data_IF_033334095429
#
_entry.id   IF_033334095429
#
_cell.length_a   1.000
_cell.length_b   1.000
_cell.length_c   1.000
_cell.angle_alpha   90.00
_cell.angle_beta   90.00
_cell.angle_gamma   90.00
#
_symmetry.space_group_name_H-M   'P 1'
#
loop_
_entity.id
_entity.type
_entity.pdbx_description
1 polymer ?
#
# COMPACT_ATOMS: atom_id res chain seq x y z
N UNK A 1 -50.34 -2.98 36.17
CA UNK A 1 -50.48 -3.43 37.54
C UNK A 1 -52.10 -3.42 38.20
N UNK A 2 -53.07 -3.78 39.23
CA UNK A 2 -53.29 -3.59 40.28
C UNK A 2 -52.68 -3.19 41.50
N UNK A 3 -52.82 -1.73 41.32
CA UNK A 3 -52.43 -1.21 42.61
C UNK A 3 -52.81 -1.48 44.01
N UNK A 4 -54.46 -2.50 44.35
CA UNK A 4 -54.58 -2.68 45.68
C UNK A 4 -53.96 -4.31 45.30
N UNK A 5 -54.20 -5.18 44.85
CA UNK A 5 -52.96 -6.67 44.98
C UNK A 5 -51.87 -6.43 44.25
N UNK A 6 -51.19 -6.24 43.51
CA UNK A 6 -50.36 -6.31 42.94
C UNK A 6 -50.14 -6.95 41.24
N UNK A 7 -51.57 -7.68 41.11
CA UNK A 7 -52.09 -8.58 39.97
C UNK A 7 -51.36 -7.95 38.67
N UNK A 8 -51.17 -8.52 37.79
CA UNK A 8 -50.45 -7.59 36.67
C UNK A 8 -51.05 -8.34 35.15
N UNK A 9 -51.65 -7.71 34.12
CA UNK A 9 -52.30 -7.60 33.11
C UNK A 9 -52.15 -6.69 31.94
N UNK A 10 -51.51 -7.81 31.00
CA UNK A 10 -51.10 -7.59 29.61
C UNK A 10 -51.54 -6.46 29.15
N UNK A 11 -53.01 -6.00 29.15
CA UNK A 11 -53.97 -4.86 29.19
C UNK A 11 -54.72 -4.14 29.74
N UNK A 12 -54.82 -3.21 29.81
CA UNK A 12 -55.97 -2.24 30.90
C UNK A 12 -57.53 -2.64 30.72
N UNK A 13 -57.68 -3.08 31.88
CA UNK A 13 -59.42 -3.76 32.42
C UNK A 13 -59.69 -2.88 33.60
N UNK A 14 -61.34 -2.19 33.05
CA UNK A 14 -61.82 -1.66 34.56
C UNK A 14 -62.09 -2.34 35.50
N UNK A 15 -62.16 -3.84 35.83
CA UNK A 15 -62.23 -4.25 36.94
C UNK A 15 -60.71 -5.25 36.66
N UNK A 16 -60.23 -5.47 37.94
CA UNK A 16 -59.30 -6.40 38.62
C UNK A 16 -60.17 -7.25 38.56
N UNK A 17 -59.47 -8.87 37.93
CA UNK A 17 -60.01 -10.28 38.43
C UNK A 17 -59.48 -11.05 39.47
N UNK A 18 -58.47 -10.74 39.86
CA UNK A 18 -57.98 -10.80 41.16
C UNK A 18 -58.56 -10.38 42.56
N UNK A 19 -58.36 -9.29 42.76
CA UNK A 19 -59.25 -8.47 43.99
C UNK A 19 -60.77 -7.98 43.94
N UNK A 20 -61.14 -7.79 42.18
CA UNK A 20 -62.32 -7.39 41.84
C UNK A 20 -62.38 -5.76 42.33
N UNK A 21 -61.24 -5.41 42.84
CA UNK A 21 -61.52 -3.64 42.65
C UNK A 21 -61.55 -3.30 41.20
N UNK A 22 -62.17 -1.86 41.06
CA UNK A 22 -62.76 -0.92 40.16
C UNK A 22 -61.54 -0.53 40.16
N UNK A 23 -60.91 0.66 38.89
CA UNK A 23 -59.78 1.27 38.16
C UNK A 23 -58.82 1.30 39.09
N UNK A 24 -58.34 0.12 39.78
CA UNK A 24 -57.27 0.12 40.53
C UNK A 24 -56.00 -0.85 39.28
N UNK A 25 -56.19 -0.78 38.25
CA UNK A 25 -55.26 -1.07 37.09
C UNK A 25 -54.65 -0.03 36.33
N UNK A 26 -53.52 0.22 37.13
CA UNK A 26 -53.14 1.13 36.06
C UNK A 26 -51.36 0.40 35.07
N UNK A 27 -51.38 1.39 34.16
CA UNK A 27 -50.43 1.48 33.37
C UNK A 27 -48.78 1.86 34.21
N UNK A 28 -48.25 0.68 34.42
CA UNK A 28 -47.06 0.81 34.96
C UNK A 28 -46.55 1.15 33.80
N UNK A 29 -45.67 2.19 33.84
CA UNK A 29 -44.52 2.26 32.33
C UNK A 29 -43.46 1.37 33.39
N UNK A 30 -43.26 0.34 33.18
CA UNK A 30 -42.13 0.10 34.03
C UNK A 30 -40.77 0.45 32.99
N UNK A 31 -39.97 1.10 33.52
CA UNK A 31 -38.53 1.55 32.47
C UNK A 31 -38.31 0.13 31.96
N UNK A 32 -39.23 -0.77 31.08
CA UNK A 32 -39.05 -1.69 30.44
C UNK A 32 -37.11 -1.28 30.12
N UNK A 33 -36.68 -1.93 30.91
CA UNK A 33 -34.99 -2.65 30.53
C UNK A 33 -35.24 -3.07 28.99
N UNK A 34 -34.89 -1.67 28.01
CA UNK A 34 -35.04 -1.79 26.49
C UNK A 34 -34.40 -3.21 26.08
N UNK A 35 -35.13 -4.13 25.95
CA UNK A 35 -34.31 -5.52 25.54
C UNK A 35 -33.14 -4.81 24.77
N UNK A 36 -32.06 -5.49 25.29
CA UNK A 36 -31.09 -4.87 24.71
C UNK A 36 -31.09 -5.35 23.26
N UNK A 37 -31.27 -4.19 22.61
CA UNK A 37 -31.29 -4.46 21.23
C UNK A 37 -30.07 -5.20 20.92
N UNK A 38 -30.09 -6.38 20.33
CA UNK A 38 -29.25 -7.24 19.91
C UNK A 38 -28.34 -6.13 18.75
N UNK A 39 -27.53 -5.77 18.97
CA UNK A 39 -26.94 -4.69 18.39
C UNK A 39 -26.53 -5.18 17.05
N UNK A 40 -27.56 -5.12 16.19
CA UNK A 40 -27.24 -5.59 14.79
C UNK A 40 -25.70 -5.83 14.30
N UNK A 41 -25.00 -6.04 14.91
CA UNK A 41 -23.23 -6.23 14.41
C UNK A 41 -22.95 -5.83 12.89
N UNK A 42 -23.71 -5.65 12.19
CA UNK A 42 -23.74 -5.24 10.75
C UNK A 42 -23.95 -3.48 10.75
N UNK A 43 -24.88 -3.28 11.76
CA UNK A 43 -24.64 -1.52 12.00
C UNK A 43 -23.70 -1.37 12.70
N UNK A 44 -23.23 -1.58 13.40
CA UNK A 44 -22.04 -1.06 14.43
C UNK A 44 -20.74 -0.65 13.10
N UNK A 45 -19.77 0.36 13.88
CA UNK A 45 -18.79 1.17 13.08
C UNK A 45 -17.75 0.24 13.37
N UNK A 46 -16.89 0.35 12.80
CA UNK A 46 -15.33 -0.17 12.95
C UNK A 46 -14.66 0.43 14.10
N UNK A 47 -14.75 1.10 14.96
CA UNK A 47 -14.11 1.93 15.99
C UNK A 47 -13.85 0.68 17.16
N UNK A 48 -14.47 -0.62 17.08
CA UNK A 48 -14.54 -1.13 18.21
C UNK A 48 -15.69 -0.99 18.94
N UNK A 49 -15.65 -2.19 19.78
CA UNK A 49 -16.98 -2.00 20.88
C UNK A 49 -16.52 -1.24 21.96
N UNK A 50 -16.89 0.02 21.55
CA UNK A 50 -17.33 0.92 22.63
C UNK A 50 -18.67 0.13 23.74
N UNK A 51 -18.20 -0.11 24.68
CA UNK A 51 -19.46 -0.27 26.02
C UNK A 51 -20.62 0.72 25.92
N UNK A 52 -21.34 1.02 26.57
CA UNK A 52 -22.46 2.13 26.56
C UNK A 52 -21.38 3.21 26.34
N UNK A 53 -21.88 3.92 25.56
CA UNK A 53 -21.84 4.82 24.62
C UNK A 53 -21.80 6.45 25.68
N UNK A 54 -20.25 6.66 25.56
CA UNK A 54 -19.99 7.79 26.43
C UNK A 54 -19.67 8.79 25.69
N UNK A 55 -19.69 9.70 25.75
CA UNK A 55 -18.94 10.79 25.54
C UNK A 55 -18.02 11.64 26.61
N UNK A 56 -16.69 11.62 25.46
CA UNK A 56 -15.27 12.18 26.59
C UNK A 56 -14.58 13.27 26.12
N UNK A 57 -14.03 13.66 26.61
CA UNK A 57 -13.59 14.61 26.23
C UNK A 57 -11.86 14.11 25.29
N UNK A 58 -11.47 14.35 24.60
CA UNK A 58 -10.03 13.95 23.81
C UNK A 58 -8.96 14.22 24.89
N UNK A 59 -8.78 15.05 26.12
CA UNK A 59 -7.79 15.16 26.16
C UNK A 59 -8.11 13.80 27.72
N UNK A 60 -9.03 13.59 27.62
CA UNK A 60 -9.05 12.64 28.86
C UNK A 60 -9.10 10.67 28.11
N UNK A 61 -8.75 10.75 26.74
CA UNK A 61 -8.54 9.97 26.13
C UNK A 61 -7.19 9.19 26.49
N UNK A 62 -6.76 7.97 26.81
CA UNK A 62 -5.35 7.37 27.32
C UNK A 62 -4.79 7.14 25.70
N UNK A 63 -3.37 7.99 25.29
CA UNK A 63 -2.89 7.79 24.81
C UNK A 63 -2.20 6.57 24.60
N UNK A 64 -2.02 5.72 25.33
CA UNK A 64 -1.58 4.12 25.36
C UNK A 64 -1.32 3.84 23.66
N UNK A 65 0.10 4.02 23.29
CA UNK A 65 0.36 3.29 22.12
C UNK A 65 0.52 1.83 22.34
N UNK A 66 -0.72 0.90 21.79
CA UNK A 66 -0.57 -0.09 21.36
C UNK A 66 0.48 -0.32 20.87
N UNK A 67 1.45 -1.45 21.67
CA UNK A 67 2.67 -2.24 21.39
C UNK A 67 2.78 -2.83 20.04
N UNK A 68 3.43 -2.28 18.48
CA UNK A 68 3.52 -2.46 17.15
C UNK A 68 4.77 -4.26 17.49
N UNK A 69 4.27 -5.05 16.96
CA UNK A 69 5.39 -5.73 16.89
C UNK A 69 5.53 -6.59 15.08
N UNK A 70 6.84 -6.90 15.14
CA UNK A 70 7.99 -7.22 13.84
C UNK A 70 7.32 -7.75 12.74
N UNK A 71 6.96 -7.82 11.95
CA UNK A 71 6.80 -8.76 11.19
C UNK A 71 8.26 -10.06 10.61
N UNK A 72 9.21 -9.21 11.09
CA UNK A 72 10.74 -10.28 10.39
C UNK A 72 10.82 -9.58 9.71
N UNK A 73 10.27 -8.73 8.72
CA UNK A 73 11.40 -7.85 7.47
C UNK A 73 10.85 -6.26 8.34
N UNK A 74 12.45 -5.90 7.83
CA UNK A 74 12.22 -4.41 8.08
C UNK A 74 11.37 -3.65 7.01
N UNK A 75 11.60 -4.01 5.67
CA UNK A 75 10.72 -3.56 4.08
C UNK A 75 9.36 -3.77 4.67
N UNK A 76 8.47 -4.87 5.38
CA UNK A 76 7.06 -4.77 4.94
C UNK A 76 6.87 -4.34 6.67
N UNK A 77 7.35 -4.09 7.68
CA UNK A 77 7.43 -3.00 9.35
C UNK A 77 7.03 -1.54 8.20
N UNK A 78 8.38 -1.07 7.60
CA UNK A 78 8.02 0.08 7.11
C UNK A 78 6.96 0.22 5.96
N UNK A 79 6.37 -0.36 5.23
CA UNK A 79 5.41 -0.30 4.53
C UNK A 79 4.13 -0.52 5.36
N UNK A 80 4.16 -1.05 6.71
CA UNK A 80 2.92 -1.34 7.45
C UNK A 80 3.30 0.13 8.93
N UNK A 81 4.04 0.75 8.57
CA UNK A 81 4.26 2.37 9.57
C UNK A 81 5.02 1.83 10.71
N UNK A 82 5.98 1.12 10.67
CA UNK A 82 6.75 0.21 12.04
C UNK A 82 6.34 -1.06 12.52
N UNK A 83 5.51 -1.81 11.93
CA UNK A 83 5.17 -3.05 12.08
C UNK A 83 3.67 -3.53 12.40
N UNK A 84 3.15 -4.34 12.88
CA UNK A 84 1.97 -4.60 13.23
C UNK A 84 0.90 -4.03 14.31
N UNK A 85 0.17 -3.60 14.04
CA UNK A 85 -0.70 -2.81 15.13
C UNK A 85 -1.69 -3.93 15.87
N UNK A 86 -1.79 -4.18 17.37
CA UNK A 86 -2.92 -5.01 17.48
C UNK A 86 -4.33 -5.35 17.17
N UNK A 87 -4.89 -5.96 16.63
CA UNK A 87 -6.83 -5.34 16.57
C UNK A 87 -6.34 -4.95 15.04
N UNK A 88 -5.63 -4.85 14.35
CA UNK A 88 -5.79 -3.84 13.25
C UNK A 88 -6.01 -5.04 12.31
N UNK A 89 -6.65 -4.42 11.04
CA UNK A 89 -7.24 -5.15 9.78
C UNK A 89 -6.37 -4.64 8.52
N UNK A 90 -5.23 -5.66 8.46
CA UNK A 90 -4.77 -5.47 7.00
C UNK A 90 -5.00 -5.72 5.85
N UNK A 91 -5.40 -5.32 4.37
CA UNK A 91 -4.78 -5.76 3.31
C UNK A 91 -4.12 -5.77 2.24
N UNK A 92 -3.44 -7.13 1.91
CA UNK A 92 -2.67 -7.29 1.16
C UNK A 92 -3.02 -7.67 -0.40
N UNK A 93 -3.02 -7.07 -1.81
CA UNK A 93 -2.91 -7.05 -2.70
C UNK A 93 -2.25 -7.53 -3.53
N UNK A 94 -2.64 -7.86 -4.62
CA UNK A 94 -1.25 -8.24 -5.64
C UNK A 94 -1.87 -8.77 -6.80
N UNK A 95 -0.98 -9.00 -7.92
CA UNK A 95 -1.56 -10.01 -8.47
C UNK A 95 -1.15 -11.15 -8.47
N UNK A 96 -1.73 -12.50 -9.14
CA UNK A 96 -1.46 -14.10 -8.62
C UNK A 96 -0.12 -14.14 -9.14
N UNK A 97 0.77 -14.89 -8.33
CA UNK A 97 1.97 -15.27 -8.69
C UNK A 97 3.10 -14.19 -7.79
N UNK A 98 2.56 -13.05 -7.77
CA UNK A 98 3.22 -11.83 -6.70
C UNK A 98 4.24 -12.53 -5.65
N UNK A 99 3.51 -13.07 -5.14
CA UNK A 99 4.36 -13.79 -3.73
C UNK A 99 3.42 -13.53 -2.43
N UNK A 100 2.37 -12.93 -2.43
CA UNK A 100 1.52 -12.37 -1.06
C UNK A 100 1.26 -13.65 0.15
N UNK A 101 0.81 -14.78 -0.44
CA UNK A 101 1.49 -15.74 0.27
C UNK A 101 2.61 -16.66 0.57
N UNK A 102 3.22 -16.34 -0.18
CA UNK A 102 4.82 -16.50 0.51
C UNK A 102 5.46 -15.42 1.18
N UNK A 103 5.03 -14.67 1.19
CA UNK A 103 5.75 -13.45 2.32
C UNK A 103 4.84 -13.55 3.69
N UNK A 104 3.42 -13.96 3.35
CA UNK A 104 2.66 -14.02 4.55
C UNK A 104 2.74 -15.43 5.24
N UNK A 105 3.78 -16.30 4.69
CA UNK A 105 3.98 -17.65 5.35
C UNK A 105 4.68 -17.59 5.65
N UNK A 106 5.75 -16.78 5.50
CA UNK A 106 7.10 -17.11 5.66
C UNK A 106 6.94 -15.80 6.94
N UNK A 107 6.26 -14.75 6.83
CA UNK A 107 5.93 -14.07 8.33
C UNK A 107 5.67 -15.13 9.53
N UNK A 108 4.59 -15.38 8.87
CA UNK A 108 3.68 -16.81 10.06
C UNK A 108 4.44 -17.57 10.33
N UNK A 109 5.12 -18.18 10.16
CA UNK A 109 6.06 -19.25 10.12
C UNK A 109 7.11 -18.63 11.17
N UNK A 110 7.85 -17.61 11.21
CA UNK A 110 8.75 -16.60 11.72
C UNK A 110 8.06 -16.41 13.02
N UNK A 111 6.98 -15.70 12.94
CA UNK A 111 6.28 -15.41 14.42
C UNK A 111 5.56 -16.43 14.95
N UNK A 112 5.29 -17.53 14.84
CA UNK A 112 4.83 -18.35 15.35
C UNK A 112 5.68 -19.11 16.73
N UNK A 113 6.92 -18.82 16.48
CA UNK A 113 7.95 -19.42 17.53
C UNK A 113 7.83 -18.24 18.54
N UNK A 114 7.21 -17.54 18.38
CA UNK A 114 7.13 -16.31 19.50
C UNK A 114 5.53 -15.92 20.16
N UNK A 115 4.61 -15.99 19.80
CA UNK A 115 2.95 -15.96 19.46
C UNK A 115 2.01 -16.83 18.71
N UNK A 116 1.07 -16.98 19.21
CA UNK A 116 0.23 -17.81 18.32
C UNK A 116 0.14 -17.03 17.83
N UNK A 117 0.11 -17.82 16.35
CA UNK A 117 -0.83 -17.02 15.01
C UNK A 117 -1.41 -18.05 13.89
N UNK A 118 -2.01 -17.33 13.25
CA UNK A 118 -3.28 -18.85 12.50
C UNK A 118 -2.94 -18.30 11.38
N UNK A 119 -2.97 -19.23 10.17
CA UNK A 119 -2.95 -19.26 8.83
C UNK A 119 -4.13 -19.76 8.51
N UNK A 120 -5.43 -19.16 7.94
CA UNK A 120 -6.50 -19.44 7.35
C UNK A 120 -6.50 -19.89 5.51
N UNK A 121 -6.45 -21.25 5.14
CA UNK A 121 -6.53 -21.21 3.87
C UNK A 121 -7.90 -21.67 3.31
N UNK A 122 -8.52 -21.11 2.18
CA UNK A 122 -9.67 -21.44 1.05
C UNK A 122 -9.52 -21.42 0.02
N UNK A 123 -8.09 -21.52 -0.64
CA UNK A 123 -7.52 -21.85 -1.76
C UNK A 123 -6.84 -23.01 -1.73
N UNK A 124 -5.84 -22.68 -1.26
CA UNK A 124 -4.95 -23.98 -1.36
C UNK A 124 -4.89 -25.08 0.48
N UNK A 125 -4.63 -26.81 -0.05
CA UNK A 125 -4.91 -27.11 0.65
C UNK A 125 -3.68 -26.77 1.75
N UNK A 126 -4.33 -27.72 3.04
CA UNK A 126 -3.36 -27.42 4.34
C UNK A 126 -1.99 -28.40 3.74
N UNK A 127 -2.26 -29.48 3.01
CA UNK A 127 -0.96 -30.29 2.36
C UNK A 127 0.07 -29.20 1.53
N UNK A 128 -0.77 -28.28 0.65
CA UNK A 128 0.18 -27.29 -0.63
C UNK A 128 0.50 -26.64 0.33
N UNK A 129 -0.11 -25.84 1.39
CA UNK A 129 0.60 -24.85 1.88
C UNK A 129 1.83 -25.58 2.73
N UNK A 130 1.70 -26.76 3.49
CA UNK A 130 3.27 -27.33 3.69
C UNK A 130 4.33 -27.24 3.22
N UNK A 131 3.50 -28.31 1.90
CA UNK A 131 5.03 -28.48 1.32
C UNK A 131 5.57 -27.16 0.53
N UNK A 132 4.79 -26.14 -0.01
CA UNK A 132 5.72 -24.76 -0.20
C UNK A 132 6.44 -24.29 1.34
N UNK A 133 5.89 -24.41 2.45
CA UNK A 133 6.26 -23.61 3.93
C UNK A 133 8.06 -24.72 4.13
N UNK A 134 7.81 -26.21 3.60
CA UNK A 134 8.99 -27.20 3.52
C UNK A 134 10.34 -26.95 2.21
N UNK A 135 9.72 -26.54 1.33
CA UNK A 135 10.49 -26.17 0.18
C UNK A 135 11.48 -24.78 0.27
N UNK A 136 10.78 -23.89 1.09
CA UNK A 136 10.97 -22.70 1.89
C UNK A 136 12.18 -22.84 2.95
N UNK A 137 12.29 -23.76 3.97
CA UNK A 137 12.84 -24.40 4.52
C UNK A 137 12.47 -23.59 5.72
N UNK A 138 10.81 -23.18 6.03
CA UNK A 138 10.47 -22.37 7.05
C UNK A 138 10.05 -23.08 8.21
N UNK A 139 10.26 -22.46 9.50
CA UNK A 139 10.36 -23.03 11.02
C UNK A 139 8.68 -24.03 11.14
N UNK A 140 8.39 -24.59 10.66
CA UNK A 140 7.05 -24.97 10.76
C UNK A 140 6.27 -25.39 12.07
N UNK A 141 6.85 -26.00 13.03
CA UNK A 141 6.48 -26.81 14.55
C UNK A 141 5.01 -25.91 15.50
N UNK A 142 5.12 -24.67 14.77
CA UNK A 142 4.23 -23.86 15.96
C UNK A 142 3.14 -23.10 14.87
N UNK A 143 2.94 -23.27 13.35
CA UNK A 143 2.27 -22.19 13.24
C UNK A 143 1.08 -23.07 12.83
N UNK A 144 -0.14 -22.55 13.83
CA UNK A 144 -1.79 -23.10 13.64
C UNK A 144 -1.83 -23.20 12.09
N UNK A 145 -2.85 -24.12 11.11
CA UNK A 145 -3.32 -23.72 10.18
C UNK A 145 -4.57 -24.40 10.37
N UNK A 146 -5.91 -23.86 9.53
CA UNK A 146 -7.24 -24.42 9.00
C UNK A 146 -7.43 -23.71 7.72
N UNK A 147 -8.20 -24.71 7.36
CA UNK A 147 -9.04 -24.93 6.55
C UNK A 147 -10.46 -24.64 6.37
N UNK A 148 -10.77 -23.17 5.85
CA UNK A 148 -12.27 -22.85 6.28
C UNK A 148 -12.65 -21.93 5.61
N UNK A 149 -13.33 -21.73 5.31
CA UNK A 149 -14.04 -20.44 4.00
C UNK A 149 -15.66 -19.89 4.53
N UNK A 150 -15.71 -20.42 5.38
CA UNK A 150 -16.93 -19.78 6.27
C UNK A 150 -16.74 -18.91 7.65
N UNK A 151 -16.74 -17.21 7.23
CA UNK A 151 -16.11 -16.74 8.18
C UNK A 151 -16.60 -16.80 10.08
N UNK A 152 -18.25 -17.18 9.63
CA UNK A 152 -18.22 -17.50 11.51
C UNK A 152 -17.55 -18.56 11.95
N UNK A 153 -16.87 -19.52 11.13
CA UNK A 153 -16.42 -20.78 11.66
C UNK A 153 -15.21 -20.62 11.96
N UNK A 154 -14.46 -19.35 11.25
CA UNK A 154 -13.24 -19.27 11.29
C UNK A 154 -13.51 -18.23 12.52
N UNK A 155 -14.25 -17.07 12.82
CA UNK A 155 -14.50 -16.38 13.77
C UNK A 155 -14.00 -17.04 15.67
N UNK A 156 -15.37 -18.43 14.98
CA UNK A 156 -15.54 -18.92 16.27
C UNK A 156 -14.15 -19.68 16.97
N UNK A 157 -13.37 -20.17 15.54
CA UNK A 157 -11.98 -20.77 15.90
C UNK A 157 -11.06 -20.48 16.28
N UNK A 158 -11.06 -18.61 15.91
CA UNK A 158 -10.37 -18.01 16.53
C UNK A 158 -10.33 -17.15 17.93
N UNK A 159 -11.68 -17.22 18.38
CA UNK A 159 -12.03 -16.78 19.48
C UNK A 159 -11.51 -17.82 20.31
N UNK A 160 -11.31 -18.78 20.34
CA UNK A 160 -11.16 -20.03 20.99
C UNK A 160 -9.25 -20.25 20.98
N UNK A 161 -8.66 -19.89 19.41
CA UNK A 161 -7.50 -19.95 19.90
C UNK A 161 -6.18 -18.82 20.11
N UNK A 162 -7.30 -17.60 20.07
CA UNK A 162 -7.07 -16.63 20.61
C UNK A 162 -5.21 -16.20 19.67
N UNK A 163 -5.48 -16.17 18.26
CA UNK A 163 -4.59 -15.86 17.78
C UNK A 163 -3.61 -14.48 17.98
N UNK A 164 -2.25 -13.79 17.65
CA UNK A 164 -2.22 -12.75 17.90
C UNK A 164 -2.10 -11.88 16.28
N UNK A 165 -2.08 -13.11 15.50
CA UNK A 165 -1.72 -12.81 13.84
C UNK A 165 -2.43 -13.86 12.96
N UNK A 166 -3.40 -13.43 12.53
CA UNK A 166 -4.33 -14.35 11.41
C UNK A 166 -4.38 -14.28 10.32
N UNK A 167 -4.05 -14.73 9.49
CA UNK A 167 -4.29 -14.32 8.26
C UNK A 167 -5.31 -15.49 7.26
N UNK A 168 -5.70 -14.40 6.33
CA UNK A 168 -7.28 -15.22 5.57
C UNK A 168 -6.56 -15.07 4.14
N UNK A 169 -6.15 -16.19 3.63
CA UNK A 169 -6.02 -16.24 2.27
C UNK A 169 -7.30 -17.38 1.08
N UNK A 170 -7.73 -16.82 0.81
CA UNK A 170 -7.89 -14.91 0.01
C UNK A 170 -9.60 -15.01 1.01
N UNK A 171 -9.52 -13.34 0.81
CA UNK A 171 -10.71 -12.91 1.20
C UNK A 171 -11.82 -13.19 0.27
N UNK A 172 -11.79 -13.39 -0.99
CA UNK A 172 -12.37 -13.67 -2.43
C UNK A 172 -13.12 -15.14 -2.43
N UNK A 173 -12.55 -15.97 -1.34
CA UNK A 173 -13.14 -17.24 -1.33
C UNK A 173 -13.84 -17.34 -0.11
N UNK A 174 -13.85 -16.38 0.71
CA UNK A 174 -14.61 -16.48 2.25
C UNK A 174 -16.11 -15.90 1.38
N UNK A 175 -17.21 -16.27 2.24
CA UNK A 175 -18.41 -16.54 2.71
C UNK A 175 -19.15 -16.27 3.75
N UNK A 176 -20.45 -15.66 3.86
CA UNK A 176 -20.91 -15.53 5.25
C UNK A 176 -22.66 -16.22 4.68
N UNK A 177 -22.84 -17.18 5.95
CA UNK A 177 -24.15 -18.00 5.34
C UNK A 177 -25.08 -17.10 5.37
N UNK A 178 -25.49 -15.44 5.70
CA UNK A 178 -26.99 -14.82 5.12
C UNK A 178 -26.60 -14.21 3.98
N UNK A 179 -25.48 -14.00 3.39
CA UNK A 179 -25.42 -13.70 2.31
C UNK A 179 -25.42 -14.16 1.33
N UNK A 180 -26.64 -14.33 0.51
CA UNK A 180 -27.11 -14.99 -0.65
C UNK A 180 -26.11 -14.72 -2.06
N UNK A 181 -25.39 -13.83 -2.32
CA UNK A 181 -24.48 -13.71 -3.41
C UNK A 181 -23.29 -14.69 -3.33
N UNK A 182 -22.61 -15.32 -4.18
CA UNK A 182 -21.44 -15.79 -4.53
C UNK A 182 -20.36 -15.43 -3.75
N UNK A 183 -19.30 -16.43 -3.26
CA UNK A 183 -18.34 -16.06 -2.89
C UNK A 183 -17.36 -15.28 -4.13
N UNK A 184 -16.47 -14.60 -3.72
CA UNK A 184 -15.85 -13.19 -4.57
C UNK A 184 -16.42 -12.35 -5.28
N UNK A 185 -18.06 -12.11 -5.47
CA UNK A 185 -18.97 -11.21 -5.05
C UNK A 185 -18.79 -9.74 -4.51
N UNK A 186 -18.80 -8.44 -4.82
CA UNK A 186 -18.88 -7.65 -4.23
C UNK A 186 -19.64 -7.37 -3.01
N UNK A 187 -20.91 -8.00 -2.88
CA UNK A 187 -21.47 -7.76 -1.62
C UNK A 187 -20.67 -8.90 -0.42
N UNK A 188 -20.36 -10.00 -0.87
CA UNK A 188 -19.73 -11.33 -0.23
C UNK A 188 -18.27 -10.25 0.30
N UNK A 189 -17.61 -9.92 -0.89
CA UNK A 189 -16.20 -9.48 0.01
C UNK A 189 -16.26 -8.38 0.98
N UNK A 190 -17.26 -7.60 0.61
CA UNK A 190 -17.65 -6.38 1.31
C UNK A 190 -18.26 -6.62 3.11
N UNK A 191 -18.97 -7.54 2.66
CA UNK A 191 -19.43 -8.17 4.70
C UNK A 191 -18.64 -9.10 4.67
N UNK A 192 -17.61 -9.61 4.53
CA UNK A 192 -16.81 -10.86 5.00
C UNK A 192 -15.56 -9.80 5.53
N UNK A 193 -14.98 -8.74 4.53
CA UNK A 193 -14.24 -8.00 5.00
C UNK A 193 -14.24 -7.07 6.58
N UNK A 194 -15.81 -6.86 6.36
CA UNK A 194 -16.20 -5.39 7.57
C UNK A 194 -16.44 -6.59 8.79
N UNK A 195 -17.55 -8.12 9.04
CA UNK A 195 -17.16 -8.77 9.38
C UNK A 195 -15.66 -8.96 10.64
N UNK A 196 -14.73 -9.09 9.68
CA UNK A 196 -13.44 -10.01 10.01
C UNK A 196 -13.07 -8.29 10.47
N UNK A 197 -13.06 -7.16 10.19
CA UNK A 197 -12.30 -6.04 10.78
C UNK A 197 -13.07 -5.60 12.08
N UNK A 198 -14.21 -5.83 12.23
CA UNK A 198 -14.50 -5.77 13.82
C UNK A 198 -14.12 -6.51 14.87
N UNK A 199 -14.24 -7.90 14.17
CA UNK A 199 -13.74 -9.37 15.31
C UNK A 199 -12.14 -8.45 15.66
N UNK A 200 -11.57 -8.57 14.19
CA UNK A 200 -9.91 -7.98 14.94
C UNK A 200 -10.29 -6.81 15.70
N UNK A 201 -11.10 -5.65 15.90
CA UNK A 201 -10.89 -4.85 16.75
C UNK A 201 -11.94 -4.89 18.00
N UNK A 202 -12.46 -5.98 18.33
CA UNK A 202 -13.49 -6.33 19.25
C UNK A 202 -12.83 -7.29 19.79
N UNK A 203 -11.68 -8.42 19.39
CA UNK A 203 -10.88 -9.49 19.99
C UNK A 203 -9.29 -9.08 20.01
N UNK A 204 -8.79 -8.00 19.71
CA UNK A 204 -7.49 -7.36 19.70
C UNK A 204 -6.68 -8.37 18.70
N UNK A 205 -7.17 -8.88 18.02
CA UNK A 205 -6.44 -10.00 16.61
C UNK A 205 -6.06 -9.14 16.01
N UNK A 206 -4.52 -8.90 15.13
CA UNK A 206 -4.57 -8.47 13.95
C UNK A 206 -4.79 -9.46 12.76
N UNK A 207 -5.44 -9.07 11.88
CA UNK A 207 -5.95 -9.46 10.76
C UNK A 207 -4.90 -9.77 9.80
N UNK A 208 -4.69 -9.83 8.98
CA UNK A 208 -4.06 -9.91 7.32
C UNK A 208 -5.22 -10.55 6.33
N UNK A 209 -5.40 -9.89 5.24
CA UNK A 209 -6.64 -10.55 4.45
C UNK A 209 -5.87 -9.94 3.28
N UNK A 210 -5.33 -11.24 2.28
CA UNK A 210 -5.24 -11.59 1.34
C UNK A 210 -6.00 -11.39 0.34
N UNK A 211 -5.77 -9.97 -0.89
CA UNK A 211 -6.78 -10.30 -2.32
C UNK A 211 -6.06 -9.99 -3.36
N UNK A 212 -6.69 -10.63 -4.40
CA UNK A 212 -6.14 -10.71 -5.70
C UNK A 212 -6.80 -9.12 -7.08
N UNK A 213 -5.98 -8.80 -7.49
CA UNK A 213 -6.19 -7.87 -8.27
C UNK A 213 -7.11 -8.36 -9.61
N UNK A 214 -7.89 -7.58 -10.46
CA UNK A 214 -8.67 -7.66 -11.83
C UNK A 214 -7.19 -7.79 -12.39
N UNK A 215 -7.68 -7.89 -13.78
CA UNK A 215 -6.56 -7.61 -14.99
C UNK A 215 -6.46 -6.02 -15.55
N UNK A 216 -7.42 -5.25 -14.67
CA UNK A 216 -7.28 -3.92 -14.69
C UNK A 216 -6.49 -3.17 -13.64
N UNK A 217 -6.00 -4.21 -12.91
CA UNK A 217 -5.11 -3.45 -11.76
C UNK A 217 -6.00 -3.13 -10.48
N UNK A 218 -6.96 -3.41 -10.66
CA UNK A 218 -8.40 -2.98 -9.52
C UNK A 218 -8.32 -3.98 -8.47
N UNK A 219 -8.43 -4.26 -6.92
CA UNK A 219 -9.00 -4.95 -6.12
C UNK A 219 -10.43 -5.31 -6.83
N UNK A 220 -10.71 -6.85 -7.05
CA UNK A 220 -12.35 -7.11 -6.98
C UNK A 220 -12.84 -6.70 -5.58
N UNK A 221 -13.78 -5.74 -5.81
CA UNK A 221 -14.56 -5.23 -4.47
C UNK A 221 -13.87 -3.84 -3.95
N UNK A 222 -12.91 -2.92 -4.13
CA UNK A 222 -11.56 -2.83 -3.56
C UNK A 222 -12.00 -1.31 -2.74
N UNK A 223 -12.55 -0.35 -3.73
CA UNK A 223 -12.67 0.75 -2.55
C UNK A 223 -14.08 1.00 -1.93
N UNK A 224 -14.49 -0.52 -1.50
CA UNK A 224 -15.49 -1.31 -0.30
C UNK A 224 -14.55 -1.06 0.43
N UNK A 225 -13.13 -1.78 0.46
CA UNK A 225 -13.14 -2.55 1.41
C UNK A 225 -11.75 -1.60 1.90
N UNK A 226 -11.52 -0.53 1.04
CA UNK A 226 -10.53 0.49 1.94
C UNK A 226 -11.23 1.29 2.52
N UNK A 227 -12.48 1.30 2.93
CA UNK A 227 -13.34 2.29 3.64
C UNK A 227 -13.20 1.26 5.66
N UNK A 228 -13.11 0.05 5.29
CA UNK A 228 -13.42 -0.70 6.45
C UNK A 228 -12.14 -1.39 7.14
N UNK A 229 -10.84 -1.17 6.05
CA UNK A 229 -9.21 -1.53 6.67
C UNK A 229 -8.47 -0.54 7.25
N UNK A 230 -7.72 -1.21 7.95
CA UNK A 230 -6.50 0.28 8.28
C UNK A 230 -5.28 0.50 7.78
N UNK A 231 -5.33 -1.12 7.35
CA UNK A 231 -3.79 -0.40 5.82
C UNK A 231 -4.03 -1.32 4.96
N UNK A 232 -3.92 -0.34 3.73
CA UNK A 232 -3.96 -1.55 2.55
C UNK A 232 -2.69 -1.33 1.81
N UNK A 233 -1.89 -2.62 1.77
CA UNK A 233 -0.33 -2.30 0.85
C UNK A 233 -0.66 -3.85 -0.95
N UNK A 234 0.29 -3.10 -1.38
CA UNK A 234 0.32 -3.48 -2.29
C UNK A 234 1.48 -4.19 -3.10
N UNK A 235 1.64 -5.82 -3.47
CA UNK A 235 2.69 -6.67 -3.52
C UNK A 235 2.88 -6.13 -5.42
N UNK A 236 3.54 -5.40 -5.98
CA UNK A 236 3.72 -5.47 -7.28
C UNK A 236 4.88 -6.53 -7.75
N UNK A 237 4.98 -6.75 -8.91
CA UNK A 237 6.00 -7.42 -9.95
C UNK A 237 5.67 -8.71 -10.66
N UNK A 238 6.27 -8.58 -11.75
CA UNK A 238 5.47 -9.59 -12.87
C UNK A 238 6.34 -11.11 -12.21
N UNK A 239 5.71 -12.14 -13.00
CA UNK A 239 6.04 -13.18 -12.34
C UNK A 239 7.51 -13.63 -12.92
N UNK A 240 8.22 -12.92 -14.09
CA UNK A 240 9.29 -13.16 -14.62
C UNK A 240 10.67 -11.94 -14.04
N UNK A 241 10.06 -11.17 -12.71
CA UNK A 241 10.75 -10.29 -12.39
C UNK A 241 11.33 -10.72 -11.11
N UNK A 242 12.53 -10.95 -11.31
CA UNK A 242 12.97 -11.11 -9.75
C UNK A 242 13.04 -10.14 -8.65
N UNK A 243 12.67 -8.48 -8.43
CA UNK A 243 12.34 -7.99 -7.45
C UNK A 243 11.23 -7.62 -7.54
N UNK A 244 10.45 -7.59 -6.06
CA UNK A 244 9.00 -7.21 -5.89
C UNK A 244 9.13 -6.33 -4.80
N UNK A 245 8.17 -5.01 -5.30
CA UNK A 245 7.70 -3.74 -4.51
C UNK A 245 6.84 -4.27 -3.55
N UNK A 246 6.88 -3.64 -2.27
CA UNK A 246 5.85 -3.43 -1.46
C UNK A 246 5.31 -2.28 -1.40
N UNK A 247 3.82 -1.83 -1.70
CA UNK A 247 3.80 -0.32 -1.46
C UNK A 247 2.56 0.16 -0.73
N UNK A 248 2.04 0.87 0.00
CA UNK A 248 1.39 1.27 0.96
C UNK A 248 0.05 2.31 0.30
N UNK A 249 -0.81 1.66 0.04
CA UNK A 249 -2.07 2.60 -0.86
C UNK A 249 -2.54 3.49 0.62
N UNK A 250 -2.90 2.95 1.87
CA UNK A 250 -4.10 3.32 2.75
C UNK A 250 -2.95 2.86 4.03
N UNK A 251 -2.88 3.92 4.83
CA UNK A 251 -2.20 3.72 6.68
C UNK A 251 -2.67 4.40 7.29
N UNK A 252 -2.99 3.97 8.08
CA UNK A 252 -3.86 4.93 9.37
C UNK A 252 -3.09 4.75 10.49
N UNK A 253 -2.42 4.14 10.37
CA UNK A 253 -1.13 3.64 11.65
C UNK A 253 0.58 4.48 11.08
N UNK A 254 0.31 5.18 9.41
CA UNK A 254 1.71 5.74 9.35
C UNK A 254 1.61 6.62 8.25
N UNK A 255 2.87 6.76 7.03
CA UNK A 255 2.62 7.23 6.01
C UNK A 255 2.20 6.37 5.26
N UNK A 256 1.75 7.15 4.11
CA UNK A 256 1.03 6.60 3.00
C UNK A 256 2.59 6.44 1.70
N UNK A 257 2.26 5.44 1.21
CA UNK A 257 3.05 5.48 -0.14
C UNK A 257 4.19 5.35 -0.05
N UNK A 258 5.32 4.21 1.42
CA UNK A 258 6.06 4.05 1.82
C UNK A 258 6.14 2.54 1.00
N UNK A 259 7.44 2.55 0.32
CA UNK A 259 8.07 1.75 -0.32
C UNK A 259 9.15 0.26 0.04
N UNK A 260 8.64 -0.78 0.42
CA UNK A 260 9.87 -2.22 0.58
C UNK A 260 9.71 -2.43 -0.89
N UNK A 261 10.78 -3.00 -0.94
CA UNK A 261 11.22 -3.82 -1.80
C UNK A 261 11.75 -5.31 -1.55
N UNK A 262 11.93 -6.04 -2.23
CA UNK A 262 11.66 -7.55 -2.00
C UNK A 262 12.59 -8.32 -3.09
N UNK A 263 13.81 -9.32 -3.05
CA UNK A 263 13.79 -10.14 -4.50
C UNK A 263 13.57 -11.64 -4.29
N UNK A 264 12.82 -12.37 -5.07
CA UNK A 264 12.27 -13.77 -5.22
C UNK A 264 13.17 -14.69 -5.12
N UNK A 265 13.64 -15.52 -4.15
CA UNK A 265 14.58 -16.26 -4.22
C UNK A 265 14.29 -17.92 -4.13
N UNK A 266 14.64 -18.98 -4.30
CA UNK A 266 14.41 -20.12 -4.15
C UNK A 266 14.09 -20.21 -2.95
N UNK A 267 14.42 -19.51 -1.90
CA UNK A 267 14.01 -19.31 -0.45
C UNK A 267 12.89 -18.59 -0.12
N UNK A 268 11.87 -18.12 -1.28
CA UNK A 268 11.27 -16.99 -0.81
C UNK A 268 11.61 -15.82 -1.17
N UNK A 269 10.77 -14.60 -0.83
CA UNK A 269 11.23 -12.96 -0.36
C UNK A 269 12.57 -12.99 0.32
N UNK A 270 13.33 -12.14 -0.19
CA UNK A 270 14.35 -11.62 0.98
C UNK A 270 14.53 -9.93 0.97
N UNK A 271 14.49 -9.24 1.56
CA UNK A 271 14.68 -7.92 1.82
C UNK A 271 15.81 -7.67 0.42
N UNK A 272 15.51 -6.48 0.14
CA UNK A 272 16.70 -5.67 -0.54
C UNK A 272 17.38 -4.56 0.36
N UNK A 273 18.86 -4.09 0.69
CA UNK A 273 18.81 -3.52 1.65
C UNK A 273 19.68 -2.04 1.16
N UNK A 274 19.93 -2.36 -0.11
CA UNK A 274 20.11 -1.57 -0.69
C UNK A 274 19.32 -1.18 -2.03
N UNK A 275 17.89 -0.53 -1.95
CA UNK A 275 16.71 -0.76 -3.42
C UNK A 275 18.14 -0.05 -4.18
N UNK A 276 18.49 1.27 -4.05
CA UNK A 276 18.79 1.55 -5.19
C UNK A 276 20.03 1.53 -6.17
N UNK A 277 20.99 0.13 -5.72
CA UNK A 277 21.47 -0.78 -6.83
C UNK A 277 20.53 -1.66 -7.71
N UNK A 278 19.28 -1.70 -7.50
CA UNK A 278 18.69 -2.39 -8.27
C UNK A 278 18.03 -1.48 -9.49
N UNK A 279 17.74 -0.47 -9.16
CA UNK A 279 17.08 0.83 -9.95
C UNK A 279 17.71 1.41 -10.76
N UNK A 280 19.35 0.99 -10.82
CA UNK A 280 20.49 1.76 -11.35
C UNK A 280 20.97 0.18 -12.77
N UNK A 281 20.99 0.76 -13.50
CA UNK A 281 21.23 -0.19 -14.60
C UNK A 281 22.76 0.15 -15.09
N UNK A 282 23.94 -0.02 -14.20
CA UNK A 282 25.45 0.65 -14.50
C UNK A 282 26.00 -0.36 -15.15
N UNK A 283 26.13 -0.86 -16.22
CA UNK A 283 27.17 -1.51 -17.03
C UNK A 283 28.15 -0.52 -17.16
N UNK A 284 29.17 -1.20 -17.39
CA UNK A 284 30.95 -0.41 -17.92
C UNK A 284 30.75 0.47 -19.15
N UNK A 285 30.26 0.08 -19.82
CA UNK A 285 29.71 1.10 -21.16
C UNK A 285 29.12 2.73 -20.77
N UNK A 286 29.90 3.26 -21.03
CA UNK A 286 28.29 4.72 -21.29
C UNK A 286 28.25 4.72 -22.30
N UNK A 287 26.23 4.94 -22.40
CA UNK A 287 25.35 4.79 -23.82
C UNK A 287 24.66 5.95 -23.49
N UNK A 288 24.25 6.31 -24.32
CA UNK A 288 23.26 7.56 -24.71
C UNK A 288 21.70 7.34 -24.21
N UNK A 289 21.32 8.59 -23.92
CA UNK A 289 19.86 8.00 -23.65
C UNK A 289 19.74 7.64 -21.58
N UNK A 290 20.44 7.71 -21.13
CA UNK A 290 19.97 7.14 -19.84
C UNK A 290 20.64 8.73 -19.28
N UNK A 291 19.54 8.51 -17.57
CA UNK A 291 19.66 9.32 -16.58
C UNK A 291 18.93 9.14 -15.63
N UNK A 292 19.97 9.59 -14.12
CA UNK A 292 19.39 9.06 -13.08
C UNK A 292 19.14 10.53 -12.43
N UNK A 293 17.82 9.98 -11.73
CA UNK A 293 17.15 10.86 -10.71
C UNK A 293 17.26 10.42 -9.43
N UNK A 294 17.00 11.18 -8.28
CA UNK A 294 16.33 10.46 -6.81
C UNK A 294 14.78 10.90 -6.41
N UNK A 295 13.85 9.79 -6.84
CA UNK A 295 12.80 9.73 -6.14
C UNK A 295 12.25 9.62 -4.94
N UNK A 296 11.36 10.30 -4.51
CA UNK A 296 10.86 10.38 -2.97
C UNK A 296 10.25 9.28 -2.87
N UNK A 297 9.97 8.34 -1.97
CA UNK A 297 8.88 7.11 -2.25
C UNK A 297 8.59 7.01 -0.43
N UNK A 298 7.55 7.87 -0.26
CA UNK A 298 7.07 8.07 1.23
C UNK A 298 8.02 8.69 2.04
N UNK A 299 9.21 8.43 3.18
CA UNK A 299 10.11 9.39 3.87
C UNK A 299 11.64 8.46 2.84
N UNK A 300 11.25 7.72 1.70
CA UNK A 300 12.63 7.26 1.48
C UNK A 300 13.28 7.86 0.40
N UNK A 301 14.29 7.82 -0.03
CA UNK A 301 14.99 8.46 -1.30
C UNK A 301 15.62 7.27 -2.25
N UNK A 302 15.27 7.13 -3.48
CA UNK A 302 15.70 6.22 -4.00
C UNK A 302 16.50 6.65 -5.62
N UNK A 303 17.24 6.14 -5.55
CA UNK A 303 17.98 6.43 -6.71
C UNK A 303 17.71 5.63 -8.06
N UNK A 304 17.16 6.21 -8.81
CA UNK A 304 16.65 5.55 -10.10
C UNK A 304 16.95 6.08 -11.62
N UNK A 305 17.03 5.19 -12.35
CA UNK A 305 17.61 5.83 -13.84
C UNK A 305 16.33 5.54 -14.81
N UNK A 306 16.79 6.16 -15.71
CA UNK A 306 15.39 7.10 -16.43
C UNK A 306 15.90 6.41 -18.09
N UNK A 307 15.42 5.66 -18.73
CA UNK A 307 16.20 5.54 -19.96
C UNK A 307 15.08 5.87 -21.51
N UNK A 308 15.74 6.26 -22.18
CA UNK A 308 14.99 7.07 -23.50
C UNK A 308 15.78 6.72 -24.53
N UNK A 309 15.06 6.49 -25.78
CA UNK A 309 15.39 5.89 -26.82
C UNK A 309 14.45 6.85 -28.15
N UNK A 310 15.73 7.54 -28.62
CA UNK A 310 14.88 8.44 -29.77
C UNK A 310 15.57 8.28 -31.17
N UNK A 311 14.87 7.84 -32.15
CA UNK A 311 14.87 7.54 -33.35
C UNK A 311 14.47 7.66 -34.45
N UNK A 312 14.71 8.18 -35.88
CA UNK A 312 13.70 8.58 -36.55
C UNK A 312 12.73 7.47 -37.12
N UNK A 313 11.44 7.97 -36.80
CA UNK A 313 10.06 7.24 -37.13
C UNK A 313 9.74 6.56 -38.60
N UNK A 314 10.14 5.36 -39.23
CA UNK A 314 10.06 4.84 -40.30
C UNK A 314 8.69 4.17 -41.02
N UNK A 315 7.63 4.90 -40.03
CA UNK A 315 6.31 4.44 -40.17
C UNK A 315 5.26 5.66 -40.57
N UNK A 316 5.93 6.84 -40.77
CA UNK A 316 5.33 8.23 -40.81
C UNK A 316 4.43 8.55 -39.93
N UNK A 317 4.25 7.74 -38.58
CA UNK A 317 3.24 8.01 -37.62
C UNK A 317 3.87 7.85 -35.73
N UNK A 318 4.86 8.73 -35.87
CA UNK A 318 5.56 8.54 -34.50
C UNK A 318 4.99 8.30 -33.73
N UNK A 319 5.60 7.56 -33.09
CA UNK A 319 5.51 6.15 -31.14
C UNK A 319 5.88 6.85 -30.40
N UNK A 320 5.09 6.82 -29.44
CA UNK A 320 5.47 7.56 -28.26
C UNK A 320 5.18 6.56 -26.72
N UNK A 321 5.60 5.81 -26.75
CA UNK A 321 5.23 4.25 -25.23
C UNK A 321 6.60 5.01 -24.12
N UNK A 322 5.90 4.96 -22.88
CA UNK A 322 6.36 4.81 -22.00
C UNK A 322 6.00 3.77 -20.90
N UNK A 323 7.33 3.34 -20.31
CA UNK A 323 7.02 2.39 -19.38
C UNK A 323 7.19 2.51 -17.90
N UNK A 324 6.87 2.53 -17.27
CA UNK A 324 6.89 3.17 -15.61
C UNK A 324 6.35 4.77 -15.29
N UNK A 325 5.78 4.89 -17.04
CA UNK A 325 5.61 7.10 -16.26
C UNK A 325 4.66 7.38 -17.13
N UNK A 326 3.83 8.09 -16.36
CA UNK A 326 2.31 8.64 -16.95
C UNK A 326 2.83 9.13 -18.50
N UNK A 327 1.72 8.21 -19.48
CA UNK A 327 1.82 8.81 -21.10
C UNK A 327 1.64 9.98 -21.20
N UNK A 328 0.53 10.56 -20.90
CA UNK A 328 0.08 12.03 -20.66
C UNK A 328 1.44 12.82 -20.27
N UNK A 329 2.36 12.49 -19.62
CA UNK A 329 3.01 13.29 -18.90
C UNK A 329 4.43 13.61 -19.96
N UNK A 330 4.57 12.81 -20.55
CA UNK A 330 5.90 12.30 -21.44
C UNK A 330 5.26 13.60 -22.94
N UNK A 331 3.70 13.31 -23.70
CA UNK A 331 3.42 13.82 -24.43
C UNK A 331 3.36 15.83 -24.36
N UNK A 332 3.32 16.22 -22.39
CA UNK A 332 3.82 17.36 -22.16
C UNK A 332 5.26 17.77 -22.68
N UNK A 333 6.23 16.95 -21.89
CA UNK A 333 7.58 17.38 -22.19
C UNK A 333 7.82 17.21 -23.15
N UNK A 334 7.25 16.41 -24.14
CA UNK A 334 7.51 16.23 -25.83
C UNK A 334 7.11 17.95 -26.46
N UNK A 335 6.16 18.38 -25.94
CA UNK A 335 5.83 19.48 -26.28
C UNK A 335 6.65 20.79 -25.69
N UNK A 336 7.29 20.37 -24.77
CA UNK A 336 7.85 21.81 -23.91
C UNK A 336 9.00 21.98 -24.61
N UNK A 337 9.83 20.27 -25.00
CA UNK A 337 11.09 20.27 -25.04
C UNK A 337 10.95 20.75 -26.77
N UNK A 338 10.48 20.97 -27.31
CA UNK A 338 9.98 21.11 -28.85
C UNK A 338 9.63 23.02 -28.83
N UNK A 339 9.05 23.58 -27.89
CA UNK A 339 8.83 25.12 -27.70
C UNK A 339 9.92 25.81 -27.26
N UNK A 340 10.07 25.18 -26.16
CA UNK A 340 11.59 25.90 -25.33
C UNK A 340 12.79 25.23 -25.26
N UNK A 341 12.84 24.27 -25.72
CA UNK A 341 13.92 23.65 -26.28
C UNK A 341 14.88 23.91 -28.10
N UNK A 342 14.11 24.10 -28.69
CA UNK A 342 14.51 24.01 -29.91
C UNK A 342 14.58 22.95 -30.43
N UNK A 343 14.11 21.95 -29.96
CA UNK A 343 14.38 20.55 -30.30
C UNK A 343 13.20 20.40 -31.40
N UNK A 344 13.90 19.08 -32.65
CA UNK A 344 12.17 18.75 -33.03
C UNK A 344 12.64 17.35 -33.05
N UNK A 345 11.22 16.87 -32.43
CA UNK A 345 11.04 15.65 -32.32
C UNK A 345 9.23 14.95 -33.10
N UNK A 346 9.07 15.46 -33.60
CA UNK A 346 7.60 15.21 -34.34
C UNK A 346 7.75 14.30 -35.24
N UNK A 347 9.30 14.27 -35.84
CA UNK A 347 9.80 13.02 -36.95
C UNK A 347 10.07 12.01 -35.82
N UNK A 348 10.13 11.53 -35.08
CA UNK A 348 10.97 10.79 -34.09
C UNK A 348 9.94 9.65 -33.17
N UNK A 349 10.41 8.61 -33.09
CA UNK A 349 9.74 7.66 -32.41
C UNK A 349 10.28 7.78 -31.08
N UNK A 350 9.90 8.04 -29.45
CA UNK A 350 10.17 8.19 -28.12
C UNK A 350 9.73 6.60 -27.59
N UNK A 351 10.83 6.21 -27.05
CA UNK A 351 10.40 5.27 -25.77
C UNK A 351 11.25 5.62 -24.58
N UNK A 352 10.42 5.24 -24.06
CA UNK A 352 11.23 5.70 -22.28
C UNK A 352 11.14 4.36 -21.47
N UNK A 353 12.12 4.26 -20.53
CA UNK A 353 11.32 3.08 -19.91
C UNK A 353 12.22 3.45 -18.36
N UNK A 354 11.88 3.10 -17.13
CA UNK A 354 12.00 2.93 -15.71
C UNK A 354 12.71 1.86 -15.43
N UNK A 355 14.14 1.97 -15.17
CA UNK A 355 14.38 1.00 -14.70
C UNK A 355 14.34 -0.09 -12.97
N UNK A 356 14.38 -1.29 -13.65
CA UNK A 356 13.36 -2.05 -12.42
C UNK A 356 12.01 -1.98 -12.11
N UNK A 357 11.29 -1.49 -12.84
CA UNK A 357 9.79 -1.60 -12.63
C UNK A 357 9.16 -0.48 -11.79
N UNK A 358 9.89 -0.07 -11.21
CA UNK A 358 10.01 0.89 -10.74
C UNK A 358 8.77 2.67 -11.30
N UNK A 359 7.21 2.59 -10.79
CA UNK A 359 6.29 3.56 -11.46
C UNK A 359 6.80 4.83 -10.38
N UNK A 360 7.15 5.66 -11.51
CA UNK A 360 7.24 7.35 -10.78
C UNK A 360 6.10 7.96 -11.34
N UNK A 361 5.67 8.75 -10.51
CA UNK A 361 4.15 9.22 -10.19
C UNK A 361 4.83 10.80 -10.27
N UNK A 362 5.67 11.07 -9.25
CA UNK A 362 6.32 12.67 -9.00
C UNK A 362 6.69 13.11 -10.25
N UNK A 363 5.99 14.57 -10.07
CA UNK A 363 6.86 15.38 -11.43
C UNK A 363 8.53 15.49 -10.96
N UNK A 364 9.17 15.60 -10.10
CA UNK A 364 10.82 15.79 -10.08
C UNK A 364 11.19 14.91 -11.29
N UNK A 365 10.77 14.07 -12.08
CA UNK A 365 11.60 13.23 -12.48
C UNK A 365 11.72 13.66 -14.36
N UNK A 366 10.65 14.92 -14.02
CA UNK A 366 10.59 16.10 -15.07
C UNK A 366 11.66 15.93 -16.18
N UNK A 367 12.50 16.58 -15.03
CA UNK A 367 14.34 17.06 -15.98
C UNK A 367 14.58 15.98 -16.13
N UNK A 368 15.25 14.98 -15.50
CA UNK A 368 15.86 13.53 -15.66
C UNK A 368 15.13 13.26 -17.25
N UNK A 369 14.20 12.93 -17.08
CA UNK A 369 13.25 12.27 -18.31
C UNK A 369 13.63 13.35 -20.38
N UNK A 370 13.04 14.69 -19.62
CA UNK A 370 14.35 15.17 -21.07
C UNK A 370 15.57 15.31 -21.22
N UNK A 371 16.62 15.51 -20.24
CA UNK A 371 18.01 14.94 -20.85
C UNK A 371 18.17 13.64 -20.89
N UNK A 372 17.36 12.40 -20.33
CA UNK A 372 17.39 11.43 -21.60
C UNK A 372 16.60 11.75 -22.42
N UNK A 373 16.21 12.11 -23.07
CA UNK A 373 15.80 12.38 -24.51
C UNK A 373 16.58 12.58 -25.15
N UNK A 374 17.26 13.70 -24.59
CA UNK A 374 17.79 15.25 -25.58
C UNK A 374 19.34 14.14 -25.68
N UNK A 375 19.67 13.19 -25.04
CA UNK A 375 21.39 12.21 -24.34
C UNK A 375 20.99 11.22 -25.93
N UNK A 376 19.56 10.48 -25.83
CA UNK A 376 19.53 9.85 -27.09
C UNK A 376 19.37 10.25 -28.60
N UNK A 377 18.40 11.71 -28.66
CA UNK A 377 18.77 12.08 -29.68
C UNK A 377 19.96 12.84 -30.59
N UNK A 378 20.82 13.39 -29.49
CA UNK A 378 22.22 14.02 -29.84
C UNK A 378 23.52 12.49 -29.73
N UNK A 379 22.71 11.39 -29.10
CA UNK A 379 23.77 10.45 -29.43
C UNK A 379 24.83 10.80 -28.76
N UNK A 380 24.55 11.63 -27.20
CA UNK A 380 25.46 12.18 -26.41
C UNK A 380 25.48 11.70 -25.12
N UNK A 381 26.18 10.94 -24.69
CA UNK A 381 26.07 9.90 -23.19
C UNK A 381 25.96 11.97 -22.10
N UNK A 382 24.67 11.44 -20.96
CA UNK A 382 25.39 12.27 -19.82
C UNK A 382 26.41 11.45 -19.04
N UNK A 383 26.75 12.05 -18.30
CA UNK A 383 28.43 11.51 -17.71
C UNK A 383 27.66 10.68 -16.34
N UNK A 384 28.18 9.73 -16.00
CA UNK A 384 27.42 8.36 -14.88
C UNK A 384 27.71 8.98 -13.59
N UNK A 385 28.15 9.97 -13.03
CA UNK A 385 28.30 10.63 -12.21
C UNK A 385 27.50 12.06 -11.90
N UNK A 386 26.14 11.71 -12.59
CA UNK A 386 25.25 13.40 -12.68
C UNK A 386 24.04 12.69 -12.19
N UNK A 387 23.46 13.56 -11.25
CA UNK A 387 21.88 13.06 -10.81
C UNK A 387 21.46 14.11 -11.47
N UNK A 388 20.03 14.10 -11.99
CA UNK A 388 19.20 14.86 -12.31
C UNK A 388 17.83 14.88 -11.86
N UNK A 389 17.20 16.08 -11.39
CA UNK A 389 15.91 15.85 -10.88
C UNK A 389 15.57 17.79 -11.35
N UNK A 390 13.69 17.63 -10.82
CA UNK A 390 13.21 19.34 -10.90
C UNK A 390 11.94 18.85 -11.87
N UNK A 391 10.90 19.68 -11.55
CA UNK A 391 9.54 19.66 -11.99
C UNK A 391 10.11 20.62 -13.68
N UNK A 392 9.08 20.66 -14.65
CA UNK A 392 9.18 21.23 -15.99
C UNK A 392 8.08 22.22 -15.87
N UNK A 393 7.48 23.20 -16.17
CA UNK A 393 6.33 24.11 -16.67
C UNK A 393 6.56 24.08 -17.99
N UNK A 394 4.96 24.20 -18.32
CA UNK A 394 4.36 24.77 -19.94
C UNK A 394 5.21 25.75 -20.61
N UNK A 395 5.99 26.64 -19.59
CA UNK A 395 6.61 27.88 -19.81
C UNK A 395 8.16 27.71 -20.11
N UNK A 396 8.92 25.90 -19.83
CA UNK A 396 10.31 26.01 -19.88
C UNK A 396 10.76 25.83 -18.67
N UNK A 397 9.89 26.20 -17.90
CA UNK A 397 10.90 27.00 -16.30
C UNK A 397 11.03 25.59 -15.56
N UNK A 398 11.88 25.63 -14.85
CA UNK A 398 12.25 24.44 -13.68
C UNK A 398 12.01 25.03 -12.23
N UNK A 399 11.37 24.40 -11.82
CA UNK A 399 10.45 24.31 -10.93
C UNK A 399 11.20 23.54 -9.76
N UNK A 400 11.10 23.83 -8.17
CA UNK A 400 11.78 23.25 -7.16
C UNK A 400 11.32 22.15 -6.83
N UNK A 401 11.68 21.05 -6.63
CA UNK A 401 10.74 19.91 -5.68
C UNK A 401 10.88 20.09 -4.28
N UNK A 402 10.08 19.15 -3.61
CA UNK A 402 10.06 18.63 -1.99
C UNK A 402 11.38 17.71 -1.97
N UNK A 403 12.29 18.24 -0.92
CA UNK A 403 13.39 17.53 -0.64
C UNK A 403 14.38 17.85 -0.91
N UNK A 404 14.75 18.42 -1.96
CA UNK A 404 15.94 18.63 -2.79
C UNK A 404 17.40 18.41 -1.76
N UNK A 405 17.35 19.02 -0.64
CA UNK A 405 19.11 18.90 0.17
C UNK A 405 19.26 17.52 0.42
N UNK A 406 17.81 16.71 0.34
CA UNK A 406 18.03 14.88 1.17
C UNK A 406 18.17 14.09 0.10
N UNK A 407 17.53 14.85 -1.12
CA UNK A 407 17.82 14.13 -2.42
C UNK A 407 19.49 14.03 -3.02
N UNK A 408 20.09 15.15 -3.17
CA UNK A 408 21.57 15.51 -3.40
C UNK A 408 22.37 15.02 -2.47
N UNK A 409 21.84 14.55 -0.82
CA UNK A 409 22.63 14.11 0.07
C UNK A 409 22.24 12.74 -0.47
N UNK A 410 21.60 12.18 -0.43
CA UNK A 410 21.15 10.36 -0.68
C UNK A 410 22.20 10.19 -2.08
N UNK A 411 22.45 11.15 -3.32
CA UNK A 411 23.08 10.82 -4.76
C UNK A 411 24.25 10.97 -4.32
N UNK A 412 25.49 11.75 -3.39
CA UNK A 412 26.30 11.83 -2.69
C UNK A 412 26.99 10.40 -2.10
N UNK A 413 25.72 10.20 -1.51
CA UNK A 413 26.43 8.58 -0.55
C UNK A 413 26.55 7.79 -1.48
N UNK A 414 25.71 7.50 -2.67
CA UNK A 414 25.90 6.29 -3.73
C UNK A 414 26.88 7.07 -4.12
N UNK A 415 28.00 7.81 -4.35
CA UNK A 415 28.84 8.43 -4.98
C UNK A 415 28.66 9.26 -6.79
N UNK A 416 27.71 9.95 -6.39
CA UNK A 416 27.30 11.05 -7.43
C UNK A 416 28.22 12.05 -7.39
N UNK A 417 28.82 12.63 -7.85
CA UNK A 417 29.53 13.67 -7.95
C UNK A 417 29.20 15.07 -8.42
N UNK A 418 28.11 15.07 -9.70
CA UNK A 418 27.43 16.35 -10.24
C UNK A 418 25.86 15.92 -10.07
N UNK A 419 25.25 17.08 -10.08
CA UNK A 419 23.94 17.73 -9.91
C UNK A 419 23.39 18.61 -11.08
N UNK A 420 22.34 18.01 -11.83
CA UNK A 420 21.63 19.48 -12.59
C UNK A 420 20.31 19.36 -11.71
N UNK A 421 19.88 20.67 -10.94
CA UNK A 421 18.70 20.88 -9.72
C UNK A 421 17.88 22.20 -9.97
N UNK A 422 16.75 22.30 -9.81
CA UNK A 422 16.07 23.50 -9.89
C UNK A 422 16.91 24.70 -9.01
N UNK A 423 17.09 26.08 -9.65
CA UNK A 423 17.88 26.59 -8.40
C UNK A 423 17.84 26.57 -7.33
N UNK A 424 16.17 27.07 -7.05
CA UNK A 424 15.69 26.93 -5.32
C UNK A 424 16.03 25.59 -4.55
N UNK A 425 16.42 24.94 -5.56
CA UNK A 425 17.23 24.13 -4.66
C UNK A 425 18.07 23.26 -4.13
N UNK A 426 19.52 24.36 -4.59
CA UNK A 426 20.62 24.55 -4.62
C UNK A 426 21.11 24.55 -2.98
N UNK A 427 21.64 23.34 -2.22
CA UNK A 427 21.72 23.75 -0.56
C UNK A 427 22.53 24.95 -0.22
N UNK A 428 22.23 25.74 0.70
CA UNK A 428 23.45 26.09 1.02
C UNK A 428 24.94 25.72 1.54
N UNK A 429 24.71 24.93 1.85
CA UNK A 429 25.62 23.68 2.10
C UNK A 429 25.57 22.50 1.37
N UNK A 430 26.32 22.82 0.54
CA UNK A 430 26.71 21.47 -0.91
C UNK A 430 27.20 20.35 -0.17
N UNK A 431 26.91 19.10 -0.22
CA UNK A 431 28.21 17.97 0.09
C UNK A 431 29.22 17.56 -0.37
N UNK A 432 30.54 17.73 0.34
CA UNK A 432 31.75 17.54 0.28
C UNK A 432 31.87 16.59 -1.38
N UNK A 433 32.58 17.62 -1.82
CA UNK A 433 33.07 16.42 -3.25
C UNK A 433 31.45 16.77 -4.55
N UNK A 434 30.60 16.92 -4.29
CA UNK A 434 29.81 17.69 -5.02
C UNK A 434 29.68 19.30 -5.92
N UNK A 435 29.10 18.70 -7.46
CA UNK A 435 29.21 19.96 -8.09
C UNK A 435 27.89 20.43 -8.31
N UNK A 436 27.08 20.77 -7.93
CA UNK A 436 25.88 21.34 -7.85
C UNK A 436 25.17 22.17 -8.96
N UNK A 437 24.59 22.07 -10.28
CA UNK A 437 24.80 23.13 -11.05
C UNK A 437 22.74 23.24 -10.76
N UNK A 438 22.68 24.79 -10.71
CA UNK A 438 21.07 25.29 -10.19
C UNK A 438 20.96 25.54 -11.64
N UNK A 439 19.65 25.27 -12.24
CA UNK A 439 19.03 25.70 -13.29
C UNK A 439 17.88 26.43 -13.17
N UNK A 440 17.48 27.15 -13.47
CA UNK A 440 15.96 28.00 -13.89
C UNK A 440 14.62 28.02 -15.22
N UNK A 441 16.02 27.40 -16.33
CA UNK A 441 14.80 27.51 -17.16
C UNK A 441 15.24 26.12 -17.91
N UNK A 442 14.70 25.46 -18.77
CA UNK A 442 15.10 24.07 -19.51
C UNK A 442 16.48 24.83 -20.62
N UNK A 443 16.29 26.29 -21.21
CA UNK A 443 17.66 26.56 -21.88
C UNK A 443 18.66 26.30 -20.71
N UNK A 444 18.75 26.63 -19.72
CA UNK A 444 19.59 26.32 -18.40
C UNK A 444 20.34 25.27 -18.78
N UNK A 445 19.77 24.10 -18.93
CA UNK A 445 19.79 22.36 -18.32
C UNK A 445 20.25 22.41 -19.25
N UNK A 446 19.77 22.41 -20.59
CA UNK A 446 20.63 22.24 -21.86
C UNK A 446 22.09 22.68 -21.90
N UNK A 447 22.39 23.82 -21.70
CA UNK A 447 23.49 24.75 -21.83
C UNK A 447 24.50 23.71 -20.80
N UNK A 448 24.06 23.27 -19.84
CA UNK A 448 24.66 22.64 -18.52
C UNK A 448 25.33 21.60 -19.51
N UNK A 449 24.19 20.71 -19.74
CA UNK A 449 24.55 19.55 -20.86
C UNK A 449 25.25 19.53 -21.59
N UNK A 450 25.70 20.62 -22.55
CA UNK A 450 26.89 21.16 -23.55
C UNK A 450 28.12 21.21 -23.03
N UNK A 451 28.12 21.95 -21.67
CA UNK A 451 29.26 21.99 -20.92
C UNK A 451 29.88 20.78 -20.72
N UNK A 452 29.41 19.81 -20.33
CA UNK A 452 29.57 18.23 -19.25
C UNK A 452 30.23 17.73 -20.37
#
# INVERSE_FOLDING_TARGET
>A
VCNECGADYPRWQGQCSACHAWNTITEVRGVAASPSVARNERLSGYAGNAGVAKVQKLSDISLEELPRFSTGFKEFDRVLGGGVVPGSAILIGGNPGAGKSTLLLQTLCRLAEQMKTLYVTGEESLQQVAMRAHRLGLPTGNLNMLSETSIEQICMIAEEEQPKLMVIDSIQVMHMADIQSSPGSVAQVRETAAYLTRFAKTRGVAIVMVGHVTKDGSLAGPKVLEHCIDCSVMLDGDADSRFRTLRSHKNRFGAVNELGVFAMTEQGLREVSNPSAIFLSRGDEITSGSSVMVLWEGTRPLLVEIQALVDVSMMGNPRRVAVGLEQNRLAILLAVLHRHGGLQMADQDVFVNVVGGVKVTETSADLALLLAMVSSLRDRPLPQDLVVFGEVGLAGEIRPVPSGQERISEAAKHGFRRAIVPAANVPKKIPEGMQVFGVKKLADALNVFDDL
#
